data_IF_116381764618
#
_entry.id   IF_116381764618
#
_cell.length_a   1.000
_cell.length_b   1.000
_cell.length_c   1.000
_cell.angle_alpha   90.00
_cell.angle_beta   90.00
_cell.angle_gamma   90.00
#
_symmetry.space_group_name_H-M   'P 1'
#
loop_
_entity.id
_entity.type
_entity.pdbx_description
1 polymer ?
#
# COMPACT_ATOMS: atom_id res chain seq x y z
N UNK A 1 4.39 16.45 -4.27
CA UNK A 1 4.32 14.78 -3.85
C UNK A 1 3.85 14.92 -2.49
N UNK A 2 4.37 15.55 -1.41
CA UNK A 2 5.12 15.32 -0.23
C UNK A 2 3.29 14.81 0.37
N UNK A 3 3.34 13.57 1.20
CA UNK A 3 2.47 13.36 1.78
C UNK A 3 2.88 12.72 3.25
N UNK A 4 3.86 13.83 3.91
CA UNK A 4 4.03 13.32 5.41
C UNK A 4 2.97 14.38 6.36
N UNK A 5 2.23 14.86 5.95
CA UNK A 5 1.49 15.72 6.80
C UNK A 5 -0.15 14.56 6.96
N UNK A 6 -0.01 13.75 6.28
CA UNK A 6 -1.00 12.83 6.62
C UNK A 6 -0.42 11.03 7.51
N UNK A 7 -1.57 11.10 8.32
CA UNK A 7 -0.81 9.76 9.15
C UNK A 7 -1.80 8.72 8.94
N UNK A 8 -1.89 7.06 8.66
CA UNK A 8 -2.64 6.10 8.24
C UNK A 8 -2.28 5.25 10.29
N UNK A 9 -3.75 4.83 10.57
CA UNK A 9 -3.38 3.74 11.07
C UNK A 9 -2.50 2.66 11.17
N UNK A 10 -1.67 2.27 11.77
CA UNK A 10 -0.89 1.20 12.16
C UNK A 10 0.35 1.63 11.21
N UNK A 11 0.79 2.86 10.78
CA UNK A 11 1.84 3.41 10.34
C UNK A 11 2.90 2.97 10.69
N UNK A 12 3.17 3.18 12.05
CA UNK A 12 4.71 3.44 12.82
C UNK A 12 4.96 2.27 13.36
N UNK A 13 4.02 1.01 13.16
CA UNK A 13 4.35 -0.32 13.52
C UNK A 13 4.48 -1.13 11.95
N UNK A 14 4.15 -0.54 10.83
CA UNK A 14 4.38 -1.20 9.45
C UNK A 14 3.64 -2.13 9.63
N UNK A 15 1.64 -1.49 10.06
CA UNK A 15 0.64 -2.68 10.21
C UNK A 15 -0.03 -1.63 9.68
N UNK A 16 0.05 -1.14 8.77
CA UNK A 16 -1.07 -0.59 7.76
C UNK A 16 -1.72 -1.17 6.84
N UNK A 17 -3.20 -1.67 7.22
CA UNK A 17 -3.92 -2.72 6.22
C UNK A 17 -4.06 -2.30 4.81
N UNK A 18 -3.42 -3.01 3.92
CA UNK A 18 -3.41 -2.87 2.72
C UNK A 18 -4.13 -3.74 1.92
N UNK A 19 -4.94 -3.33 1.05
CA UNK A 19 -6.31 -3.52 0.22
C UNK A 19 -5.97 -3.22 -1.39
N UNK A 20 -4.65 -2.81 -2.03
CA UNK A 20 -4.46 -2.99 -3.16
C UNK A 20 -3.95 -4.35 -3.28
N UNK A 21 -4.15 -4.93 -4.64
CA UNK A 21 -3.16 -5.78 -4.77
C UNK A 21 -1.79 -5.54 -5.44
N UNK A 22 -0.69 -6.85 -5.78
CA UNK A 22 0.40 -5.98 -6.27
C UNK A 22 0.17 -4.93 -7.72
N UNK A 23 -0.82 -6.25 -8.45
CA UNK A 23 -1.10 -5.50 -9.58
C UNK A 23 -1.49 -3.98 -9.68
N UNK A 24 -2.36 -3.75 -8.85
CA UNK A 24 -3.12 -2.29 -8.64
C UNK A 24 -1.72 -1.50 -8.13
N UNK A 25 -1.07 -1.21 -6.99
CA UNK A 25 -0.38 -0.72 -6.74
C UNK A 25 1.20 -0.71 -8.06
N UNK A 26 1.27 -1.61 -8.98
CA UNK A 26 1.95 -1.38 -10.31
C UNK A 26 1.37 -0.44 -10.77
N UNK A 27 0.06 -0.21 -11.22
CA UNK A 27 -0.51 -0.01 -12.09
C UNK A 27 -0.36 1.76 -11.52
N UNK A 28 -0.44 2.03 -10.20
CA UNK A 28 -0.53 3.57 -9.46
C UNK A 28 0.87 3.68 -9.85
N UNK A 29 1.79 3.43 -9.47
CA UNK A 29 3.63 3.60 -9.51
C UNK A 29 3.74 4.21 -11.21
N UNK A 30 3.46 3.01 -12.54
CA UNK A 30 3.29 3.52 -13.43
C UNK A 30 3.15 4.76 -13.74
N UNK A 31 1.53 4.97 -13.54
CA UNK A 31 0.81 6.15 -14.05
C UNK A 31 1.44 7.63 -12.90
N UNK A 32 1.95 7.41 -12.08
CA UNK A 32 2.57 7.90 -11.27
C UNK A 32 3.91 8.82 -11.83
N UNK A 33 4.76 7.71 -12.67
CA UNK A 33 5.85 7.91 -12.96
C UNK A 33 6.00 8.53 -14.33
N UNK A 34 4.77 8.30 -15.08
CA UNK A 34 4.42 9.17 -16.14
C UNK A 34 3.94 10.48 -16.02
N UNK A 35 3.81 11.47 -14.62
CA UNK A 35 3.39 12.63 -14.69
C UNK A 35 4.57 13.38 -14.79
N UNK A 36 4.31 14.54 -15.22
CA UNK A 36 5.27 15.82 -15.86
C UNK A 36 5.81 16.21 -14.33
N UNK A 37 7.82 16.16 -14.07
CA UNK A 37 8.48 16.48 -12.91
C UNK A 37 8.19 15.69 -12.00
N UNK A 38 7.55 14.38 -12.19
CA UNK A 38 8.00 13.60 -11.24
C UNK A 38 9.13 12.19 -11.53
N UNK A 39 10.71 12.10 -10.79
CA UNK A 39 11.27 11.46 -10.83
C UNK A 39 11.42 9.92 -10.34
N UNK A 40 12.11 9.40 -10.64
CA UNK A 40 12.05 8.04 -9.76
C UNK A 40 12.55 7.61 -8.72
N UNK A 41 13.98 8.91 -8.43
CA UNK A 41 14.37 9.36 -7.36
C UNK A 41 13.37 10.01 -6.39
N UNK A 42 13.05 11.21 -6.82
CA UNK A 42 12.04 11.34 -5.62
C UNK A 42 11.19 10.52 -4.89
N UNK A 43 10.37 9.63 -6.12
CA UNK A 43 9.26 8.95 -5.67
C UNK A 43 10.22 8.15 -4.43
N UNK A 44 11.38 7.60 -5.23
CA UNK A 44 12.24 6.47 -3.96
C UNK A 44 12.02 7.12 -2.68
N UNK A 45 12.51 8.31 -2.69
CA UNK A 45 12.84 9.07 -1.48
C UNK A 45 11.62 9.11 -0.35
N UNK A 46 10.41 9.97 -1.29
CA UNK A 46 9.14 9.84 -0.65
C UNK A 46 8.51 8.51 0.30
N UNK A 47 8.60 7.36 -0.77
CA UNK A 47 8.16 5.89 0.03
C UNK A 47 8.96 5.61 0.76
N UNK A 48 10.69 5.54 1.08
CA UNK A 48 11.37 5.59 1.86
C UNK A 48 10.77 5.88 3.75
N UNK A 49 9.73 7.04 3.41
CA UNK A 49 9.67 7.95 4.65
C UNK A 49 8.55 7.38 5.30
N UNK A 50 7.81 6.24 5.08
CA UNK A 50 7.20 5.12 5.43
C UNK A 50 7.55 4.29 6.57
N UNK A 51 9.01 3.93 6.60
CA UNK A 51 9.95 3.12 7.58
C UNK A 51 10.83 4.36 8.60
N UNK A 52 10.26 4.09 9.37
CA UNK A 52 10.98 5.35 10.45
C UNK A 52 12.16 4.78 11.03
N UNK A 53 12.57 3.38 10.63
CA UNK A 53 13.64 2.56 11.06
C UNK A 53 15.13 3.08 9.76
N UNK A 54 14.93 4.14 8.99
CA UNK A 54 15.69 4.59 8.04
C UNK A 54 15.81 3.77 6.97
N UNK A 55 15.13 2.75 6.91
CA UNK A 55 15.02 1.81 5.70
C UNK A 55 15.54 2.47 4.18
N UNK A 56 16.34 2.00 3.48
CA UNK A 56 16.30 3.12 2.10
C UNK A 56 15.69 1.75 1.15
N UNK A 57 14.73 2.71 -0.01
CA UNK A 57 13.83 2.05 -1.12
C UNK A 57 15.02 2.06 -1.94
N UNK A 58 15.42 1.14 -3.06
CA UNK A 58 16.41 1.71 -4.08
C UNK A 58 15.54 1.18 -5.43
N UNK A 59 16.15 1.86 -6.54
CA UNK A 59 15.86 1.43 -7.84
C UNK A 59 15.98 0.46 -8.26
N UNK A 60 16.49 -0.41 -8.05
CA UNK A 60 16.49 -2.34 -8.38
C UNK A 60 15.35 -2.80 -7.77
N UNK A 61 14.83 -2.39 -5.94
CA UNK A 61 14.00 -3.26 -5.59
C UNK A 61 12.75 -2.56 -6.37
N UNK A 62 12.60 -1.35 -6.77
CA UNK A 62 11.49 -1.21 -7.68
C UNK A 62 11.42 -1.51 -9.02
N UNK A 63 12.32 -1.42 -9.65
CA UNK A 63 12.43 -2.27 -11.62
C UNK A 63 11.92 -3.82 -11.16
N UNK A 64 12.63 -4.46 -9.68
CA UNK A 64 11.85 -6.17 -9.62
C UNK A 64 10.80 -6.01 -9.49
N UNK A 65 10.16 -4.95 -8.84
CA UNK A 65 8.72 -4.92 -8.28
C UNK A 65 7.87 -5.01 -9.43
N UNK A 66 8.44 -4.05 -10.43
CA UNK A 66 7.44 -3.30 -11.29
C UNK A 66 7.52 -4.49 -12.43
N UNK A 67 8.74 -4.89 -12.74
CA UNK A 67 8.94 -6.26 -13.44
C UNK A 67 7.98 -7.66 -13.20
N UNK A 68 6.86 -7.39 -12.28
CA UNK A 68 6.41 -8.70 -11.42
C UNK A 68 4.86 -9.05 -11.97
N UNK A 69 4.65 -10.05 -12.58
CA UNK A 69 3.15 -10.19 -13.12
C UNK A 69 2.60 -10.82 -11.99
N UNK A 70 0.83 -10.77 -11.77
CA UNK A 70 0.09 -11.56 -10.82
C UNK A 70 -0.50 -10.44 -9.54
N UNK A 71 -1.51 -10.79 -8.68
CA UNK A 71 -2.00 -10.00 -7.95
C UNK A 71 -1.26 -10.04 -6.53
N UNK A 72 -0.69 -10.89 -5.79
CA UNK A 72 0.16 -11.38 -4.90
C UNK A 72 2.10 -11.28 -5.58
N UNK A 73 2.62 -11.21 -6.96
CA UNK A 73 3.30 -11.18 -6.90
C UNK A 73 4.23 -10.26 -6.97
N UNK A 74 4.76 -10.00 -5.30
CA UNK A 74 5.44 -8.97 -4.54
C UNK A 74 4.75 -8.33 -3.69
N UNK A 75 4.08 -8.77 -2.62
CA UNK A 75 3.38 -8.98 -1.72
C UNK A 75 4.22 -8.79 -0.50
N UNK A 76 5.38 -9.61 -0.53
CA UNK A 76 6.78 -9.42 0.57
C UNK A 76 7.33 -8.23 0.59
N UNK A 77 8.11 -7.48 -1.18
CA UNK A 77 8.27 -6.13 -0.97
C UNK A 77 7.87 -5.21 -0.32
N UNK A 78 9.17 -4.52 0.16
CA UNK A 78 9.23 -2.51 0.80
C UNK A 78 8.31 -2.00 -0.25
N UNK A 79 8.62 -2.10 -1.55
CA UNK A 79 7.72 -1.33 -2.29
C UNK A 79 6.61 -1.65 -2.41
N UNK A 80 6.08 -2.52 -2.00
CA UNK A 80 4.82 -2.55 -2.37
C UNK A 80 3.91 -2.21 -1.08
N UNK A 81 4.41 -2.64 0.03
CA UNK A 81 3.72 -1.58 1.62
C UNK A 81 3.87 -0.15 1.74
N UNK A 82 5.38 -0.02 1.15
CA UNK A 82 5.47 1.46 0.99
C UNK A 82 4.48 2.28 -0.12
N UNK A 83 4.81 1.68 -1.15
CA UNK A 83 3.86 2.53 -2.26
C UNK A 83 2.13 2.08 -1.98
N UNK A 84 1.51 1.41 -1.83
CA UNK A 84 0.08 1.40 -1.19
C UNK A 84 0.07 2.11 -0.27
N UNK A 85 0.55 2.74 0.95
CA UNK A 85 0.93 3.87 1.89
C UNK A 85 0.96 4.99 1.82
N UNK A 86 1.65 5.61 0.42
CA UNK A 86 1.76 7.01 -0.26
C UNK A 86 1.09 7.12 -0.99
N UNK A 87 0.27 6.33 -1.96
CA UNK A 87 -0.86 6.38 -2.71
C UNK A 87 -2.30 6.11 -1.81
N UNK A 88 -2.19 5.89 -0.68
CA UNK A 88 -3.90 5.78 0.35
C UNK A 88 -3.11 7.34 0.82
N UNK A 89 -2.37 7.61 1.38
CA UNK A 89 -2.01 9.01 1.87
C UNK A 89 -1.99 10.03 1.00
N UNK A 90 -1.94 10.17 -0.55
CA UNK A 90 -1.80 11.08 -1.61
C UNK A 90 -3.97 10.72 -2.03
N UNK A 91 -4.52 9.84 -1.66
CA UNK A 91 -5.77 10.11 -1.81
C UNK A 91 -6.87 11.27 -1.00
N UNK A 92 -6.42 10.39 0.24
CA UNK A 92 -6.49 11.33 1.69
C UNK A 92 -6.12 12.98 1.08
N UNK A 93 -5.17 13.59 1.29
CA UNK A 93 -4.67 14.47 1.07
C UNK A 93 -5.43 15.20 -0.05
N UNK A 94 -6.08 14.60 -1.29
CA UNK A 94 -6.19 15.09 -2.31
C UNK A 94 -7.58 15.39 -2.28
N UNK A 95 -8.58 14.47 -1.14
CA UNK A 95 -9.69 14.39 -0.81
C UNK A 95 -10.37 13.46 -2.09
N UNK A 96 -9.50 12.45 -2.46
CA UNK A 96 -10.23 11.61 -3.83
C UNK A 96 -11.20 10.57 -2.90
N UNK A 97 -12.05 9.70 -3.45
CA UNK A 97 -12.83 8.93 -3.02
C UNK A 97 -12.31 7.94 -3.32
N UNK A 98 -12.63 6.73 -2.18
CA UNK A 98 -12.09 5.28 -2.55
C UNK A 98 -12.39 4.92 -3.47
N UNK A 99 -11.54 4.08 -4.17
CA UNK A 99 -12.10 3.21 -5.76
C UNK A 99 -13.29 1.55 -5.29
N UNK A 100 -13.93 1.92 -6.52
CA UNK A 100 -15.18 0.50 -6.00
C UNK A 100 -14.25 -0.85 -5.48
N UNK A 101 -13.09 -1.17 -6.55
CA UNK A 101 -12.39 -1.97 -5.75
C UNK A 101 -11.33 -1.90 -4.27
N UNK A 102 -11.28 -0.72 -3.91
CA UNK A 102 -11.15 -0.51 -2.64
C UNK A 102 -12.07 -0.83 -1.58
N UNK A 103 -13.38 -0.68 -1.69
CA UNK A 103 -14.51 -0.71 -1.22
C UNK A 103 -14.31 -2.12 -1.11
N UNK A 104 -14.57 -2.91 -2.50
CA UNK A 104 -15.20 -4.32 -2.18
C UNK A 104 -13.81 -5.46 -1.32
N UNK A 105 -12.48 -4.62 -1.60
CA UNK A 105 -11.37 -5.61 -1.12
C UNK A 105 -12.01 -5.47 0.45
N UNK A 106 -12.64 -3.88 1.24
CA UNK A 106 -12.66 -3.67 2.52
C UNK A 106 -13.76 -4.67 3.22
N UNK A 107 -14.65 -4.79 2.75
CA UNK A 107 -15.56 -5.70 2.17
C UNK A 107 -15.68 -7.16 2.47
N UNK A 108 -14.58 -6.92 1.79
CA UNK A 108 -13.63 -9.33 1.43
C UNK A 108 -13.23 -9.39 2.92
N UNK A 109 -12.24 -8.10 3.59
CA UNK A 109 -11.54 -8.29 4.31
C UNK A 109 -12.38 -7.83 6.00
N UNK A 110 -13.17 -7.17 5.89
CA UNK A 110 -13.86 -7.35 6.82
C UNK A 110 -14.89 -8.53 7.48
N UNK A 111 -15.47 -9.24 6.16
CA UNK A 111 -16.11 -10.39 6.27
C UNK A 111 -15.46 -11.34 6.49
N UNK A 112 -14.20 -11.59 6.50
CA UNK A 112 -13.19 -12.90 6.87
C UNK A 112 -12.72 -12.51 8.07
N UNK A 113 -12.80 -10.83 8.66
CA UNK A 113 -12.30 -11.07 10.19
C UNK A 113 -13.58 -11.25 11.05
N UNK A 114 -14.97 -11.11 10.25
CA UNK A 114 -16.07 -11.25 11.33
C UNK A 114 -16.53 -12.78 11.31
N UNK A 115 -16.33 -13.46 9.92
CA UNK A 115 -16.29 -14.81 10.07
C UNK A 115 -15.40 -15.56 10.92
N UNK A 116 -13.98 -15.48 11.40
CA UNK A 116 -13.18 -15.83 12.11
C UNK A 116 -13.46 -15.44 13.66
N UNK A 117 -14.57 -14.38 13.98
CA UNK A 117 -15.00 -14.33 15.04
C UNK A 117 -16.38 -15.45 15.92
N UNK A 118 -16.58 -15.33 14.91
CA UNK A 118 -17.89 -16.72 15.18
C UNK A 118 -17.29 -17.93 15.25
N UNK A 119 -16.16 -18.37 14.50
CA UNK A 119 -15.41 -19.13 14.67
C UNK A 119 -14.95 -19.77 16.68
N UNK A 120 -14.42 -18.35 17.49
CA UNK A 120 -13.50 -18.35 18.36
C UNK A 120 -15.16 -18.21 19.49
N UNK A 121 -16.04 -18.80 19.27
CA UNK A 121 -17.06 -18.81 19.91
C UNK A 121 -17.87 -20.10 20.45
N UNK A 122 -17.19 -21.33 19.78
CA UNK A 122 -17.19 -22.64 20.32
C UNK A 122 -16.46 -23.45 20.42
N UNK A 123 -15.58 -23.06 21.44
CA UNK A 123 -14.71 -24.23 22.32
C UNK A 123 -14.86 -23.82 23.44
N UNK A 124 -15.82 -23.66 24.07
CA UNK A 124 -16.02 -23.60 25.21
C UNK A 124 -16.67 -24.95 26.04
N UNK A 125 -15.85 -26.22 26.65
CA UNK A 125 -16.17 -26.98 26.67
C UNK A 125 -15.24 -27.57 27.97
#
# INVERSE_FOLDING_TARGET
MDVSSIHLDGEEHENVPVYDTCDEVREKIKAFLCQDGVTQAEFLREVAKTFGNGRKIQANMLNRFLGKKGLNSGNVSSIFHAGYVFFEKMRIRDRKPKTVFREEMEDIWMESWLGDTKNRGLTGR
#
